data_IF_103498782534
#
_entry.id   IF_103498782534
#
_cell.length_a   1.000
_cell.length_b   1.000
_cell.length_c   1.000
_cell.angle_alpha   90.00
_cell.angle_beta   90.00
_cell.angle_gamma   90.00
#
_symmetry.space_group_name_H-M   'P 1'
#
loop_
_entity.id
_entity.type
_entity.pdbx_description
1 polymer ?
#
# COMPACT_ATOMS: atom_id res chain seq x y z
N UNK A 1 -9.86 -14.09 -11.01
CA UNK A 1 -9.78 -13.07 -9.06
C UNK A 1 -8.47 -13.06 -8.25
N UNK A 2 -7.88 -13.86 -8.12
CA UNK A 2 -7.55 -14.15 -6.78
C UNK A 2 -6.19 -13.73 -6.84
N UNK A 3 -5.14 -13.75 -7.73
CA UNK A 3 -3.93 -13.33 -8.01
C UNK A 3 -3.42 -11.86 -8.19
N UNK A 4 -4.53 -11.49 -8.89
CA UNK A 4 -4.43 -10.08 -8.98
C UNK A 4 -4.43 -8.95 -7.76
N UNK A 5 -5.44 -9.36 -6.99
CA UNK A 5 -5.99 -9.01 -5.33
C UNK A 5 -4.60 -9.20 -4.97
N UNK A 6 -4.14 -10.19 -4.41
CA UNK A 6 -2.98 -10.81 -3.53
C UNK A 6 -1.47 -9.67 -4.09
N UNK A 7 -1.25 -9.60 -5.54
CA UNK A 7 -0.15 -8.63 -5.66
C UNK A 7 -0.62 -7.52 -5.72
N UNK A 8 -1.40 -6.61 -5.61
CA UNK A 8 -2.01 -5.40 -5.40
C UNK A 8 -1.51 -5.55 -3.83
N UNK A 9 -2.12 -5.93 -2.94
CA UNK A 9 -2.13 -6.47 -1.54
C UNK A 9 -0.08 -6.37 -1.20
N UNK A 10 0.07 -7.42 -2.05
CA UNK A 10 1.67 -7.62 -1.76
C UNK A 10 2.53 -5.81 -1.93
N UNK A 11 1.87 -5.00 -3.25
CA UNK A 11 2.37 -4.11 -3.22
C UNK A 11 2.08 -2.74 -1.95
N UNK A 12 1.12 -2.93 -1.78
CA UNK A 12 0.79 -2.09 -0.27
C UNK A 12 1.50 -1.78 0.36
N UNK A 13 1.97 -3.54 0.87
CA UNK A 13 3.00 -4.30 2.00
C UNK A 13 3.87 -3.62 1.64
N UNK A 14 4.83 -3.71 0.25
CA UNK A 14 5.77 -3.30 0.34
C UNK A 14 6.50 -2.02 0.54
N UNK A 15 5.22 -0.78 0.16
CA UNK A 15 5.56 0.31 0.34
C UNK A 15 5.38 1.01 1.96
N UNK A 16 4.47 0.34 2.58
CA UNK A 16 4.17 -0.13 4.07
C UNK A 16 5.79 -0.61 4.86
N UNK A 17 6.05 -1.18 3.80
CA UNK A 17 7.60 -1.87 4.45
C UNK A 17 8.67 -0.93 4.42
N UNK A 18 8.66 0.05 2.85
CA UNK A 18 9.76 0.88 2.42
C UNK A 18 9.62 1.95 3.63
N UNK A 19 8.57 2.70 4.45
CA UNK A 19 8.28 3.72 4.89
C UNK A 19 8.76 3.23 6.38
N UNK A 20 8.23 1.93 7.10
CA UNK A 20 8.62 1.45 8.15
C UNK A 20 10.20 1.45 8.26
N UNK A 21 10.77 0.69 7.49
CA UNK A 21 12.59 0.75 6.99
C UNK A 21 13.19 1.42 7.00
N UNK A 22 12.65 2.95 7.04
CA UNK A 22 12.69 4.25 6.56
C UNK A 22 12.89 5.02 8.46
N UNK A 23 12.70 4.66 8.88
CA UNK A 23 12.59 5.14 10.32
C UNK A 23 13.24 4.73 11.39
N UNK A 24 13.96 3.25 10.52
CA UNK A 24 15.17 2.80 11.43
C UNK A 24 14.81 1.30 12.06
N UNK A 25 14.03 0.79 11.47
CA UNK A 25 13.85 -1.07 11.98
C UNK A 25 14.72 -1.54 11.50
N UNK A 26 15.01 -3.11 12.43
CA UNK A 26 15.19 -3.96 11.20
C UNK A 26 14.70 -4.48 10.86
N UNK A 27 15.04 -5.25 9.46
CA UNK A 27 14.63 -6.06 8.15
C UNK A 27 13.32 -6.93 8.78
N UNK A 28 13.51 -7.73 10.22
CA UNK A 28 12.13 -8.19 10.61
C UNK A 28 11.68 -7.59 11.22
N UNK A 29 11.73 -6.63 12.07
CA UNK A 29 10.93 -5.78 12.83
C UNK A 29 10.10 -4.92 11.84
N UNK A 30 10.68 -4.21 10.65
CA UNK A 30 10.05 -3.77 9.53
C UNK A 30 9.03 -4.65 9.30
N UNK A 31 9.53 -5.40 8.51
CA UNK A 31 8.28 -6.35 7.69
C UNK A 31 7.10 -6.85 8.45
N UNK A 32 7.51 -7.05 9.89
CA UNK A 32 6.23 -7.29 11.03
C UNK A 32 5.25 -6.22 11.12
N UNK A 33 5.88 -5.28 11.32
CA UNK A 33 5.26 -3.91 11.61
C UNK A 33 3.98 -3.33 10.36
N UNK A 34 4.77 -4.23 9.20
CA UNK A 34 4.19 -3.22 7.94
C UNK A 34 3.41 -4.61 8.01
N UNK A 35 3.52 -5.95 7.96
CA UNK A 35 2.26 -7.13 7.95
C UNK A 35 1.15 -6.53 8.68
N UNK A 36 1.76 -6.13 10.07
CA UNK A 36 0.52 -5.99 11.08
C UNK A 36 -0.53 -4.99 10.50
N UNK A 37 0.50 -3.85 10.28
CA UNK A 37 -0.34 -2.21 9.91
C UNK A 37 -1.77 -2.65 8.43
N UNK A 38 -0.88 -3.47 7.44
CA UNK A 38 -1.54 -3.85 6.67
C UNK A 38 -2.92 -5.24 6.50
N UNK A 39 -2.69 -5.78 7.60
CA UNK A 39 -3.60 -6.22 7.62
C UNK A 39 -4.84 -6.23 8.35
N UNK A 40 -4.78 -4.98 9.18
CA UNK A 40 -5.21 -3.86 10.30
C UNK A 40 -5.97 -3.19 9.56
N UNK A 41 -5.51 -1.92 8.35
CA UNK A 41 -5.61 -1.35 7.76
C UNK A 41 -6.86 -2.12 6.89
N UNK A 42 -6.44 -3.13 6.08
CA UNK A 42 -7.28 -3.79 5.32
C UNK A 42 -8.37 -4.23 5.72
N UNK A 43 -8.70 -5.09 7.30
CA UNK A 43 -9.43 -5.44 7.76
C UNK A 43 -10.74 -4.19 8.20
N UNK A 44 -10.28 -2.98 8.20
CA UNK A 44 -11.20 -1.90 9.16
C UNK A 44 -11.61 -1.08 7.80
N UNK A 45 -11.20 -1.53 6.46
CA UNK A 45 -11.45 -0.73 4.93
C UNK A 45 -12.44 -1.96 4.53
N UNK A 46 -12.48 -2.78 4.87
CA UNK A 46 -13.57 -4.10 4.74
C UNK A 46 -14.99 -3.66 5.05
N UNK A 47 -15.37 -2.77 5.84
CA UNK A 47 -16.44 -2.34 6.13
C UNK A 47 -16.84 -1.59 5.38
N UNK A 48 -15.80 -0.67 4.75
CA UNK A 48 -16.03 0.78 3.58
C UNK A 48 -17.17 -0.45 2.23
N UNK A 49 -16.33 -1.51 1.95
CA UNK A 49 -17.13 -2.32 0.78
C UNK A 49 -18.33 -3.11 1.29
N UNK A 50 -18.69 -3.23 2.64
CA UNK A 50 -19.72 -3.63 3.17
C UNK A 50 -21.12 -2.55 3.37
N UNK A 51 -20.52 -1.50 2.83
CA UNK A 51 -21.09 -0.31 2.52
C UNK A 51 -21.55 0.57 3.95
N UNK A 52 -20.80 -0.03 5.05
CA UNK A 52 -20.54 0.25 6.56
C UNK A 52 -19.42 1.35 6.74
N UNK A 53 -19.95 2.63 6.46
CA UNK A 53 -19.00 3.65 6.25
C UNK A 53 -19.09 4.58 7.19
N UNK A 54 -18.20 5.05 8.21
CA UNK A 54 -17.85 5.61 9.80
C UNK A 54 -16.59 5.96 9.57
N UNK A 55 -16.22 7.05 10.80
CA UNK A 55 -15.08 7.94 10.98
C UNK A 55 -13.60 6.79 10.61
N UNK A 56 -14.19 5.29 11.23
CA UNK A 56 -13.16 4.69 11.50
C UNK A 56 -12.50 3.95 10.03
N UNK A 57 -13.18 3.67 9.26
CA UNK A 57 -13.32 3.15 7.67
C UNK A 57 -12.89 4.48 7.08
N UNK A 58 -12.83 5.80 6.76
CA UNK A 58 -12.20 6.59 6.38
C UNK A 58 -11.27 7.05 6.54
N UNK A 59 -10.88 6.77 8.50
CA UNK A 59 -9.34 6.90 8.88
C UNK A 59 -8.42 6.36 8.07
N UNK A 60 -9.15 5.01 8.90
CA UNK A 60 -8.15 3.60 8.01
C UNK A 60 -7.52 3.80 6.27
N UNK A 61 -8.60 4.48 5.74
CA UNK A 61 -8.37 4.68 4.12
C UNK A 61 -7.21 5.79 4.06
N UNK A 62 -7.17 7.02 4.98
CA UNK A 62 -6.89 8.02 5.08
C UNK A 62 -5.02 7.55 5.27
N UNK A 63 -5.15 6.95 6.60
CA UNK A 63 -3.79 6.06 6.76
C UNK A 63 -3.23 5.38 5.86
N UNK A 64 -3.72 4.15 5.17
CA UNK A 64 -3.15 3.54 4.16
C UNK A 64 -2.46 4.16 3.32
N UNK A 65 -3.45 4.83 2.70
CA UNK A 65 -2.69 5.86 1.36
C UNK A 65 -1.60 6.99 1.71
N UNK A 66 -1.75 7.29 3.18
CA UNK A 66 -0.49 8.28 3.68
C UNK A 66 0.78 7.15 3.47
N UNK A 67 0.54 6.07 4.62
CA UNK A 67 2.18 4.58 4.57
C UNK A 67 2.05 4.73 3.25
N UNK A 68 1.27 4.19 2.13
CA UNK A 68 1.82 3.97 0.67
C UNK A 68 2.16 5.53 0.29
N UNK A 69 2.00 6.10 0.27
CA UNK A 69 2.39 7.65 -0.11
C UNK A 69 3.99 7.71 0.18
N UNK A 70 4.58 7.32 1.74
CA UNK A 70 5.42 7.88 2.26
C UNK A 70 6.68 6.54 1.92
N UNK A 71 5.63 5.59 1.86
CA UNK A 71 7.04 4.29 1.16
C UNK A 71 7.39 4.60 -0.05
N UNK A 72 6.50 5.09 -1.10
CA UNK A 72 6.47 4.97 -2.18
C UNK A 72 7.59 6.25 -2.57
N UNK A 73 7.32 7.01 -1.87
CA UNK A 73 8.25 8.51 -2.06
C UNK A 73 10.14 8.13 -1.29
N UNK A 74 9.95 7.27 -0.34
CA UNK A 74 11.52 6.69 0.20
C UNK A 74 11.73 6.00 -1.24
N UNK A 75 10.79 4.76 -2.05
CA UNK A 75 11.24 4.39 -3.09
C UNK A 75 11.57 5.29 -4.47
N UNK A 76 11.07 6.81 -4.32
CA UNK A 76 11.28 7.39 -5.22
C UNK A 76 13.04 7.80 -5.34
N UNK A 77 12.91 8.60 -4.09
CA UNK A 77 14.36 9.44 -3.81
C UNK A 77 15.64 8.23 -4.41
N UNK A 78 15.23 7.08 -4.48
CA UNK A 78 16.39 5.90 -4.96
C UNK A 78 16.19 5.99 -6.43
N UNK A 79 15.40 6.58 -6.85
CA UNK A 79 15.30 6.25 -8.59
C UNK A 79 16.51 6.97 -10.12
N UNK A 80 16.72 8.56 -9.50
CA UNK A 80 17.79 8.82 -9.82
C UNK A 80 18.84 8.31 -9.54
N UNK A 81 19.68 7.87 -8.85
CA UNK A 81 20.65 6.65 -8.72
C UNK A 81 20.80 5.74 -9.09
N UNK A 82 19.76 4.91 -10.02
CA UNK A 82 19.37 4.03 -10.75
C UNK A 82 20.21 4.12 -12.49
N UNK A 83 21.06 3.09 -12.83
CA UNK A 83 21.67 3.92 -14.36
C UNK A 83 20.94 4.17 -15.12
N UNK A 84 19.82 3.13 -15.19
CA UNK A 84 18.58 2.87 -15.88
C UNK A 84 18.22 4.44 -16.50
N UNK A 85 17.68 5.07 -15.46
CA UNK A 85 17.49 6.70 -15.50
C UNK A 85 17.96 7.61 -15.20
N UNK A 86 19.39 7.36 -15.07
CA UNK A 86 20.20 8.69 -15.75
C UNK A 86 20.80 8.44 -17.06
N UNK A 87 20.26 7.23 -17.82
CA UNK A 87 20.30 7.11 -19.48
C UNK A 87 19.63 8.06 -19.85
N UNK A 88 18.25 7.54 -19.23
CA UNK A 88 16.91 8.60 -20.13
C UNK A 88 16.83 9.99 -19.84
N UNK A 89 17.39 10.30 -18.29
CA UNK A 89 17.65 11.76 -17.63
C UNK A 89 18.98 12.32 -18.60
N UNK A 90 19.65 11.61 -19.02
CA UNK A 90 20.74 12.29 -20.57
C UNK A 90 19.92 12.59 -21.71
N UNK A 91 19.51 11.53 -22.37
CA UNK A 91 18.78 11.61 -23.16
C UNK A 91 17.33 12.09 -23.92
N UNK A 92 16.54 12.57 -22.22
CA UNK A 92 15.48 13.63 -22.57
C UNK A 92 15.11 14.41 -21.56
N UNK A 93 16.46 14.98 -20.52
CA UNK A 93 16.14 15.99 -20.02
C UNK A 93 15.15 15.94 -18.94
N UNK A 94 14.87 14.61 -18.26
CA UNK A 94 13.99 14.39 -17.39
C UNK A 94 14.19 15.51 -16.10
N UNK A 95 13.22 15.79 -15.46
CA UNK A 95 13.72 16.22 -14.62
C UNK A 95 13.55 15.53 -12.81
N UNK A 96 14.76 15.98 -12.18
CA UNK A 96 15.72 14.80 -10.96
C UNK A 96 14.05 13.87 -9.91
N UNK A 97 13.21 14.81 -9.91
CA UNK A 97 11.69 14.09 -9.31
C UNK A 97 10.87 14.49 -9.98
N UNK A 98 10.17 12.79 -10.18
CA UNK A 98 8.77 13.01 -10.41
C UNK A 98 7.94 13.76 -10.02
N UNK A 99 6.50 13.97 -10.65
CA UNK A 99 5.50 14.85 -10.42
C UNK A 99 4.66 14.31 -9.14
N UNK A 100 4.63 15.18 -8.01
CA UNK A 100 3.79 14.65 -6.61
C UNK A 100 2.32 14.70 -6.91
N UNK A 101 1.58 15.31 -8.06
CA UNK A 101 0.36 14.60 -8.00
C UNK A 101 0.12 13.59 -8.32
N UNK A 102 1.13 13.21 -9.35
CA UNK A 102 0.42 11.66 -9.91
C UNK A 102 0.84 10.45 -9.06
N UNK A 103 1.45 10.89 -7.93
CA UNK A 103 1.96 9.82 -7.10
C UNK A 103 0.81 9.76 -6.10
N UNK A 104 0.03 11.18 -5.65
CA UNK A 104 -0.90 11.00 -4.53
C UNK A 104 -2.17 10.22 -5.17
N UNK A 105 -2.31 10.40 -6.36
CA UNK A 105 -3.66 10.13 -7.12
C UNK A 105 -3.74 8.50 -7.41
N UNK A 106 -1.85 7.95 -7.69
CA UNK A 106 -1.86 6.23 -7.63
C UNK A 106 -2.00 5.74 -6.09
N UNK A 107 -1.31 6.59 -4.77
CA UNK A 107 -1.69 5.81 -3.69
C UNK A 107 -3.55 5.59 -3.15
N UNK A 108 -4.03 6.86 -3.69
CA UNK A 108 -5.19 6.79 -3.20
C UNK A 108 -6.13 5.41 -4.16
N UNK A 109 -5.66 5.76 -5.23
CA UNK A 109 -6.32 4.77 -5.97
C UNK A 109 -5.87 3.21 -5.73
N UNK A 110 -4.80 3.08 -5.90
CA UNK A 110 -3.91 1.48 -4.78
C UNK A 110 -4.46 1.43 -3.15
N UNK A 111 -4.97 2.20 -2.53
CA UNK A 111 -5.16 2.29 -1.19
C UNK A 111 -7.29 1.42 -1.31
N UNK A 112 -7.77 2.23 -1.91
CA UNK A 112 -9.22 1.79 -2.11
C UNK A 112 -9.16 0.67 -3.05
N UNK A 113 -7.96 -0.27 -4.05
CA UNK A 113 -8.24 -0.90 -4.70
C UNK A 113 -7.52 -2.37 -4.41
N UNK A 114 -6.78 -2.34 -2.92
CA UNK A 114 -6.23 -2.79 -2.56
C UNK A 114 -7.07 -3.69 -1.74
N UNK A 115 -7.43 -2.53 -0.80
CA UNK A 115 -8.67 -2.85 0.50
C UNK A 115 -9.81 -3.88 -0.39
N UNK A 116 -10.35 -3.74 -1.00
CA UNK A 116 -11.25 -4.50 -2.24
C UNK A 116 -11.00 -5.25 -2.78
N UNK A 117 -10.20 -5.43 -2.98
CA UNK A 117 -9.39 -6.83 -3.98
C UNK A 117 -9.23 -8.05 -2.51
N UNK A 118 -8.57 -7.46 -1.18
CA UNK A 118 -7.98 -7.98 -0.56
C UNK A 118 -9.35 -8.62 0.47
N UNK A 119 -10.21 -8.03 0.57
CA UNK A 119 -11.21 -8.71 1.68
C UNK A 119 -11.37 -9.63 1.42
N UNK A 120 -11.78 -10.18 -0.04
CA UNK A 120 -12.33 -11.93 0.19
C UNK A 120 -10.53 -12.78 0.51
N UNK A 121 -9.89 -12.29 0.07
CA UNK A 121 -8.55 -13.44 0.40
C UNK A 121 -8.22 -13.08 1.99
N UNK A 122 -8.55 -12.32 2.26
CA UNK A 122 -8.27 -12.60 4.24
C UNK A 122 -9.64 -12.51 5.35
N UNK A 123 -10.19 -11.83 4.88
CA UNK A 123 -11.43 -12.11 5.85
C UNK A 123 -12.68 -13.31 4.61
N UNK A 124 -12.48 -13.28 3.45
CA UNK A 124 -13.80 -14.45 3.07
C UNK A 124 -13.58 -15.62 3.91
N UNK A 125 -12.48 -15.93 4.22
CA UNK A 125 -12.21 -17.52 5.23
C UNK A 125 -12.99 -17.67 6.18
N UNK A 126 -12.68 -16.08 7.19
CA UNK A 126 -13.57 -15.54 8.48
C UNK A 126 -14.81 -16.02 8.37
N UNK A 127 -15.98 -15.51 7.37
CA UNK A 127 -16.91 -16.06 7.07
C UNK A 127 -17.95 -17.33 6.82
N UNK A 128 -16.52 -18.29 6.48
CA UNK A 128 -17.04 -19.66 5.98
C UNK A 128 -17.01 -20.26 7.50
N UNK A 129 -16.54 -20.00 8.68
CA UNK A 129 -15.85 -20.92 10.14
C UNK A 129 -17.49 -19.95 11.31
N UNK A 130 -18.24 -19.09 10.82
CA UNK A 130 -19.40 -18.64 11.56
C UNK A 130 -20.64 -19.40 11.06
N UNK A 131 -20.50 -19.95 9.99
CA UNK A 131 -21.36 -20.61 9.24
C UNK A 131 -21.75 -21.97 9.93
N UNK A 132 -20.90 -23.05 10.64
CA UNK A 132 -20.87 -24.18 11.10
C UNK A 132 -21.13 -24.16 12.70
N UNK A 133 -21.30 -23.25 12.79
CA UNK A 133 -22.20 -23.19 14.80
C UNK A 133 -23.32 -22.69 14.87
#
# INVERSE_FOLDING_TARGET
>A
MKASGLAIWCFGLYFTFEFVASMGFSFVAALAVSAVLQVTLTATESFLWKRQVNAATIGALVVDAALNFLGMWETFKKIPATPSYQMLAGDFGLPATPPLIALVVVCLAASLFVARVAEPLFLGGFELRGRER
#
